data_IF_240810903609
#
_entry.id   IF_240810903609
#
_cell.length_a   1.000
_cell.length_b   1.000
_cell.length_c   1.000
_cell.angle_alpha   90.00
_cell.angle_beta   90.00
_cell.angle_gamma   90.00
#
_symmetry.space_group_name_H-M   'P 1'
#
loop_
_entity.id
_entity.type
_entity.pdbx_description
1 polymer ?
#
# COMPACT_ATOMS: atom_id res chain seq x y z
N UNK A 1 10.83 16.66 -4.67
CA UNK A 1 12.12 16.39 -5.44
C UNK A 1 11.72 15.25 -6.43
N UNK A 2 10.99 14.12 -5.98
CA UNK A 2 10.69 13.03 -6.88
C UNK A 2 8.99 13.48 -7.92
N UNK A 3 8.34 13.81 -6.85
CA UNK A 3 7.49 14.45 -7.55
C UNK A 3 7.23 15.78 -8.28
N UNK A 4 7.65 16.27 -7.80
CA UNK A 4 8.44 17.40 -8.73
C UNK A 4 8.81 17.53 -9.78
N UNK A 5 9.84 16.95 -10.01
CA UNK A 5 10.38 16.57 -11.33
C UNK A 5 9.66 15.76 -12.55
N UNK A 6 8.59 14.78 -11.96
CA UNK A 6 7.72 13.85 -12.90
C UNK A 6 6.67 15.06 -12.56
N UNK A 7 6.29 16.16 -12.24
CA UNK A 7 5.31 17.19 -12.58
C UNK A 7 5.97 17.88 -13.66
N UNK A 8 7.17 17.96 -13.56
CA UNK A 8 7.91 19.21 -14.45
C UNK A 8 8.28 18.07 -16.17
N UNK A 9 8.13 17.01 -15.55
CA UNK A 9 8.76 16.88 -17.23
C UNK A 9 7.33 15.69 -18.26
N UNK A 10 5.89 16.01 -17.48
CA UNK A 10 4.66 15.68 -18.03
C UNK A 10 4.08 14.55 -17.46
N UNK A 11 4.22 13.70 -16.36
CA UNK A 11 4.12 12.80 -16.22
C UNK A 11 2.87 12.91 -15.24
N UNK A 12 1.49 12.59 -15.61
CA UNK A 12 -0.14 12.14 -15.37
C UNK A 12 -0.09 11.94 -14.36
N UNK A 13 0.46 10.77 -13.25
CA UNK A 13 0.45 10.12 -12.40
C UNK A 13 1.52 9.58 -11.48
N UNK A 14 1.79 9.71 -10.48
CA UNK A 14 2.78 9.14 -9.99
C UNK A 14 2.71 9.51 -8.60
N UNK A 15 3.17 8.68 -7.44
CA UNK A 15 3.17 8.90 -6.01
C UNK A 15 4.87 8.27 -5.69
N UNK A 16 5.29 9.07 -4.53
CA UNK A 16 6.54 8.56 -4.11
C UNK A 16 6.03 8.47 -2.10
N UNK A 17 6.75 7.90 -1.46
CA UNK A 17 6.50 7.43 -0.02
C UNK A 17 7.93 8.12 0.74
N UNK A 18 7.19 9.54 1.52
CA UNK A 18 8.57 9.79 2.22
C UNK A 18 8.71 9.30 3.41
N UNK A 19 10.15 9.37 3.81
CA UNK A 19 10.74 8.67 5.09
C UNK A 19 10.57 7.09 5.26
N UNK A 20 10.05 6.44 4.43
CA UNK A 20 9.81 5.21 4.26
C UNK A 20 11.50 4.41 4.10
N UNK A 21 12.26 4.67 4.67
CA UNK A 21 13.72 3.93 4.17
C UNK A 21 14.04 3.59 2.67
N UNK A 22 13.35 4.20 1.50
CA UNK A 22 13.38 3.61 0.14
C UNK A 22 12.62 2.22 -0.06
N UNK A 23 11.84 1.73 1.02
CA UNK A 23 11.17 0.77 0.57
C UNK A 23 10.01 0.84 -0.69
N UNK A 24 9.36 0.22 -1.19
CA UNK A 24 8.46 0.29 -2.25
C UNK A 24 6.87 -0.06 -2.02
N UNK A 25 6.89 0.00 -0.45
CA UNK A 25 5.97 0.21 0.16
C UNK A 25 5.25 1.07 1.46
N UNK A 26 4.42 0.96 1.86
CA UNK A 26 4.08 2.19 3.21
C UNK A 26 4.43 0.97 4.54
N UNK A 27 5.10 1.39 5.35
CA UNK A 27 5.45 0.89 6.40
C UNK A 27 3.83 1.20 7.38
N UNK A 28 3.07 0.29 7.55
CA UNK A 28 1.50 -0.02 8.56
C UNK A 28 1.91 0.43 9.68
N UNK A 29 3.16 0.71 10.46
CA UNK A 29 3.58 1.08 11.68
C UNK A 29 3.34 2.56 12.03
N UNK A 30 3.91 3.23 11.04
CA UNK A 30 4.47 4.95 11.23
C UNK A 30 3.00 5.46 10.26
N UNK A 31 3.40 6.66 10.51
CA UNK A 31 2.59 7.68 9.63
C UNK A 31 3.46 7.90 8.22
N UNK A 32 3.18 8.20 7.27
CA UNK A 32 3.64 8.48 5.90
C UNK A 32 3.00 9.34 4.95
N UNK A 33 4.34 10.33 4.94
CA UNK A 33 4.25 11.45 3.68
C UNK A 33 4.36 10.94 2.58
N UNK A 34 2.83 10.99 1.22
CA UNK A 34 3.18 10.65 0.22
C UNK A 34 3.06 12.22 -0.10
N UNK A 35 3.57 12.43 -1.03
CA UNK A 35 3.75 13.48 -2.75
C UNK A 35 3.84 12.50 -3.75
N UNK A 36 3.25 13.65 -4.34
CA UNK A 36 2.54 12.80 -5.99
C UNK A 36 2.40 14.00 -6.88
N UNK A 37 1.97 13.26 -8.09
CA UNK A 37 1.18 14.08 -9.40
C UNK A 37 -0.10 12.83 -9.52
N UNK A 38 -1.01 13.76 -9.53
CA UNK A 38 -2.46 13.00 -10.01
C UNK A 38 -2.76 14.32 -10.68
N UNK A 39 -3.26 13.48 -12.56
CA UNK A 39 -3.92 14.26 -13.29
C UNK A 39 -2.92 15.19 -13.52
N UNK A 40 -1.64 15.45 -13.67
CA UNK A 40 -0.61 16.14 -14.17
C UNK A 40 -0.55 17.49 -12.81
N UNK A 41 -0.84 17.12 -11.52
CA UNK A 41 -1.32 17.80 -10.43
C UNK A 41 -0.24 17.77 -9.22
N UNK A 42 0.61 18.29 -8.78
CA UNK A 42 1.49 18.10 -7.52
C UNK A 42 0.60 17.88 -6.05
N UNK A 43 0.36 17.27 -5.23
CA UNK A 43 -0.23 17.18 -4.04
C UNK A 43 0.65 16.21 -3.09
N UNK A 44 0.50 16.54 -2.04
CA UNK A 44 1.07 15.94 -0.11
C UNK A 44 -0.21 15.79 0.22
N UNK A 45 -0.10 14.43 1.15
CA UNK A 45 -1.12 13.79 1.51
C UNK A 45 -0.33 12.78 3.00
N UNK A 46 -0.59 13.50 3.89
CA UNK A 46 -0.29 12.47 5.03
C UNK A 46 -1.49 11.29 5.48
N UNK A 47 -0.83 9.97 5.65
CA UNK A 47 -1.44 8.50 5.91
C UNK A 47 -1.07 8.60 7.15
N UNK A 48 -1.97 8.46 7.47
CA UNK A 48 -1.83 8.25 9.70
C UNK A 48 -1.44 6.74 9.86
N UNK A 49 -0.70 6.08 10.80
CA UNK A 49 -0.38 4.90 11.44
C UNK A 49 -1.50 4.08 11.12
N UNK A 50 -1.52 2.77 10.59
CA UNK A 50 -2.54 1.89 10.16
C UNK A 50 -2.72 0.80 11.22
N UNK A 51 -1.64 0.34 11.65
CA UNK A 51 -1.14 -0.77 12.39
C UNK A 51 -0.83 0.09 13.96
N UNK A 52 -1.45 -0.31 15.01
CA UNK A 52 -0.72 0.29 16.41
C UNK A 52 -0.29 -0.96 17.20
N UNK A 53 0.91 -0.46 17.50
CA UNK A 53 1.35 -1.74 18.37
C UNK A 53 2.85 -2.58 17.81
N UNK A 54 3.72 -3.67 18.64
CA UNK A 54 4.22 -4.54 18.12
C UNK A 54 4.17 -5.83 17.39
N UNK A 55 3.82 -5.22 15.64
CA UNK A 55 4.41 -6.83 14.84
C UNK A 55 5.34 -7.52 15.69
N UNK A 56 5.06 -8.86 15.85
CA UNK A 56 5.95 -9.79 16.18
C UNK A 56 7.06 -9.64 15.00
N UNK A 57 8.43 -10.50 15.88
CA UNK A 57 9.52 -10.53 15.27
C UNK A 57 9.82 -10.83 13.94
N UNK A 58 10.59 -10.54 12.84
CA UNK A 58 10.21 -11.08 11.59
C UNK A 58 10.96 -12.67 11.70
N UNK A 59 9.79 -13.05 11.01
CA UNK A 59 10.46 -14.53 10.06
C UNK A 59 10.93 -14.93 9.43
N UNK A 60 11.08 -16.41 9.16
CA UNK A 60 11.66 -16.63 7.95
C UNK A 60 10.97 -15.91 6.75
N UNK A 61 12.00 -15.10 5.77
CA UNK A 61 11.61 -14.57 4.62
C UNK A 61 11.89 -15.72 3.30
N UNK A 62 11.23 -15.93 2.95
CA UNK A 62 11.35 -17.05 1.74
C UNK A 62 10.52 -16.93 0.75
N UNK A 63 10.62 -17.40 -0.41
CA UNK A 63 9.78 -17.11 -1.69
C UNK A 63 8.84 -18.37 -1.33
N UNK A 64 8.63 -19.26 -0.49
CA UNK A 64 7.43 -20.17 -0.48
C UNK A 64 6.96 -19.86 0.88
N UNK A 65 7.68 -19.14 1.84
CA UNK A 65 6.94 -18.70 3.15
C UNK A 65 5.90 -17.82 2.82
N UNK A 66 6.40 -16.87 1.43
CA UNK A 66 5.51 -15.46 1.09
C UNK A 66 4.51 -16.30 0.47
N UNK A 67 4.84 -17.40 -0.21
CA UNK A 67 3.55 -17.88 -1.06
C UNK A 67 2.38 -18.79 -0.08
N UNK A 68 3.23 -19.06 0.81
CA UNK A 68 1.53 -19.68 1.60
C UNK A 68 0.85 -18.71 2.99
N UNK A 69 1.47 -17.01 3.15
CA UNK A 69 0.70 -16.10 3.66
C UNK A 69 0.11 -15.59 2.22
N UNK A 70 0.30 -15.52 1.13
CA UNK A 70 -0.50 -15.63 0.23
C UNK A 70 -1.97 -16.40 -0.18
N UNK A 71 -1.35 -17.12 0.34
CA UNK A 71 -2.42 -18.65 0.13
C UNK A 71 -3.29 -19.00 1.48
N UNK A 72 -3.07 -17.85 2.53
CA UNK A 72 -4.03 -17.75 3.72
C UNK A 72 -3.60 -18.85 4.48
N UNK A 73 -2.06 -19.70 4.18
CA UNK A 73 -1.99 -20.86 5.21
C UNK A 73 -0.85 -20.56 5.84
N UNK A 74 -0.20 -19.19 6.32
CA UNK A 74 0.53 -18.75 7.75
C UNK A 74 0.08 -17.17 7.47
N UNK A 75 -0.28 -17.04 8.88
CA UNK A 75 -0.49 -15.91 9.11
C UNK A 75 1.22 -14.91 9.35
N UNK A 76 0.53 -13.36 8.78
CA UNK A 76 1.97 -12.09 8.83
C UNK A 76 0.86 -11.21 8.73
N UNK A 77 0.58 -10.75 10.24
CA UNK A 77 0.21 -9.20 10.33
C UNK A 77 0.36 -8.52 9.88
N UNK A 78 1.82 -8.35 9.95
CA UNK A 78 2.61 -7.22 9.20
C UNK A 78 2.17 -6.98 7.74
N UNK A 79 2.29 -8.28 6.67
CA UNK A 79 2.74 -8.24 5.67
C UNK A 79 1.52 -8.14 5.46
N UNK A 80 0.47 -8.47 5.86
CA UNK A 80 -1.15 -8.40 5.85
C UNK A 80 -1.44 -6.83 5.37
N UNK A 81 -1.21 -5.90 6.64
CA UNK A 81 -1.47 -4.38 6.92
C UNK A 81 -0.51 -3.74 5.74
N UNK A 82 0.50 -4.50 6.03
CA UNK A 82 1.49 -3.31 4.68
C UNK A 82 1.02 -3.82 2.93
N UNK A 83 0.32 -4.57 2.96
CA UNK A 83 -0.07 -4.70 1.24
C UNK A 83 -1.72 -3.64 1.36
N UNK A 84 -2.41 -3.87 1.89
CA UNK A 84 -3.46 -2.85 2.64
C UNK A 84 -3.39 -1.65 2.42
N UNK A 85 -2.11 -1.09 3.35
CA UNK A 85 -2.01 0.24 3.61
C UNK A 85 -1.17 0.70 2.37
N UNK A 86 -0.56 -0.23 1.41
CA UNK A 86 0.17 0.16 -0.04
C UNK A 86 -0.88 0.51 -1.00
N UNK A 87 -2.03 -0.97 -1.17
CA UNK A 87 -2.79 -0.90 -1.74
C UNK A 87 -3.81 0.09 -2.01
N UNK A 88 -4.27 0.89 -0.90
CA UNK A 88 -4.84 1.63 -0.26
C UNK A 88 -4.74 3.13 -0.90
N UNK A 89 -3.31 3.46 -1.45
CA UNK A 89 -3.04 4.65 -1.68
C UNK A 89 -2.71 4.19 -3.15
N UNK A 90 -2.61 3.38 -3.86
CA UNK A 90 -2.54 3.15 -5.27
C UNK A 90 -3.86 3.16 -5.32
N UNK A 91 -4.97 2.34 -5.17
CA UNK A 91 -6.31 2.59 -5.25
C UNK A 91 -7.35 4.07 -5.21
N UNK A 92 -6.98 5.00 -4.27
CA UNK A 92 -7.07 6.34 -3.78
C UNK A 92 -6.73 7.12 -5.62
N UNK A 93 -4.84 6.63 -5.48
CA UNK A 93 -4.39 7.51 -7.10
C UNK A 93 -5.39 6.65 -8.27
N UNK A 94 -5.63 5.65 -8.53
CA UNK A 94 -6.86 5.29 -9.44
C UNK A 94 -7.94 5.63 -9.62
N UNK A 95 -8.41 6.69 -8.52
CA UNK A 95 -9.78 7.07 -8.35
C UNK A 95 -10.97 6.46 -8.39
N UNK A 96 -10.10 5.01 -7.70
CA UNK A 96 -11.18 3.83 -6.92
C UNK A 96 -12.14 4.88 -5.85
N UNK A 97 -11.34 5.26 -5.01
CA UNK A 97 -12.48 5.53 -3.91
C UNK A 97 -11.71 7.29 -3.75
N UNK A 98 -12.88 8.46 -3.11
CA UNK A 98 -12.63 9.31 -2.62
C UNK A 98 -11.47 9.70 -1.53
N UNK A 99 -11.25 8.70 -0.54
CA UNK A 99 -10.92 9.44 0.29
C UNK A 99 -10.09 8.54 1.09
N UNK A 100 -9.15 8.23 2.43
CA UNK A 100 -8.05 6.98 2.55
C UNK A 100 -9.31 6.04 3.54
N UNK A 101 -9.90 6.56 4.21
CA UNK A 101 -10.68 5.52 4.90
C UNK A 101 -11.86 4.36 4.03
N UNK A 102 -12.05 5.11 2.36
CA UNK A 102 -12.24 4.29 1.50
C UNK A 102 -12.06 3.18 1.20
N UNK A 103 -10.69 4.02 0.80
CA UNK A 103 -9.04 3.33 0.08
C UNK A 103 -8.59 1.91 1.12
N UNK A 104 -9.13 2.01 2.26
CA UNK A 104 -8.54 1.10 3.06
C UNK A 104 -9.19 0.38 3.53
N UNK A 105 -10.78 0.59 3.27
CA UNK A 105 -11.76 -0.17 3.26
C UNK A 105 -11.82 -1.28 2.15
N UNK A 106 -11.28 -0.77 0.88
CA UNK A 106 -11.60 -1.39 -0.26
C UNK A 106 -10.58 -2.25 -0.72
N UNK A 107 -9.53 -2.33 0.23
CA UNK A 107 -7.89 -2.66 0.26
C UNK A 107 -7.95 -4.10 0.84
N UNK A 108 -8.65 -3.81 1.89
CA UNK A 108 -9.03 -4.81 3.01
C UNK A 108 -9.82 -5.57 2.32
N UNK A 109 -10.91 -5.47 1.54
CA UNK A 109 -12.11 -6.15 1.20
C UNK A 109 -11.62 -6.95 -0.07
N UNK A 110 -10.17 -6.42 -0.89
CA UNK A 110 -9.84 -6.99 -2.18
C UNK A 110 -8.62 -8.40 -1.39
N UNK A 111 -8.21 -7.61 0.10
CA UNK A 111 -7.10 -8.61 0.42
C UNK A 111 -7.96 -10.18 1.11
N UNK A 112 -9.40 -9.42 1.55
CA UNK A 112 -9.64 -10.92 2.04
C UNK A 112 -10.53 -11.86 1.18
N UNK A 113 -10.94 -11.12 0.24
CA UNK A 113 -11.06 -11.84 -0.91
C UNK A 113 -10.39 -12.44 -2.17
N UNK A 114 -9.32 -12.33 -1.82
CA UNK A 114 -8.07 -12.54 -2.93
C UNK A 114 -7.73 -14.21 -2.64
N UNK A 115 -8.41 -14.65 -2.36
CA UNK A 115 -8.50 -17.05 -2.27
C UNK A 115 -9.94 -16.93 -3.54
N UNK A 116 -11.32 -15.87 -3.35
CA UNK A 116 -12.23 -16.05 -3.74
C UNK A 116 -11.81 -16.37 -5.71
N UNK A 117 -10.96 -15.90 -6.47
CA UNK A 117 -10.49 -15.68 -7.58
C UNK A 117 -10.14 -17.24 -8.11
N UNK A 118 -10.76 -17.78 -7.55
CA UNK A 118 -10.44 -19.13 -8.88
C UNK A 118 -10.16 -18.69 -10.11
N UNK A 119 -9.54 -19.31 -10.88
CA UNK A 119 -9.86 -19.10 -12.61
C UNK A 119 -11.22 -20.19 -13.07
N UNK A 120 -11.73 -19.25 -13.97
CA UNK A 120 -12.90 -20.09 -14.54
C UNK A 120 -11.75 -20.80 -15.32
N UNK A 121 -12.23 -22.41 -14.72
CA UNK A 121 -11.71 -23.36 -15.89
C UNK A 121 -12.60 -23.43 -17.64
#
# INVERSE_FOLDING_TARGET
MHAEAAQRVGDRNMVAFKGEGGESERSPRTSCLIAGVQEGTYFEEEWPTYLEGASGKHGEISGAYLQRVWLGQEENEYGRHAVIATLAIVLKMMGRCDNQASALALASTWWDARLNTRPRN
#
